data_IF_178282542246
#
_entry.id   IF_178282542246
#
_cell.length_a   1.000
_cell.length_b   1.000
_cell.length_c   1.000
_cell.angle_alpha   90.00
_cell.angle_beta   90.00
_cell.angle_gamma   90.00
#
_symmetry.space_group_name_H-M   'P 1'
#
loop_
_entity.id
_entity.type
_entity.pdbx_description
1 polymer ?
#
# COMPACT_ATOMS: atom_id res chain seq x y z
N UNK A 1 9.54 14.06 14.32
CA UNK A 1 8.34 13.95 12.52
C UNK A 1 9.17 14.07 12.09
N UNK A 2 10.44 14.56 11.39
CA UNK A 2 10.50 14.76 9.70
C UNK A 2 11.15 13.82 8.66
N UNK A 3 11.54 12.58 9.30
CA UNK A 3 11.79 10.92 8.83
C UNK A 3 10.97 9.79 8.70
N UNK A 4 9.41 10.61 9.27
CA UNK A 4 8.53 9.49 8.70
C UNK A 4 7.99 8.80 7.86
N UNK A 5 8.53 9.50 6.54
CA UNK A 5 7.83 9.56 5.31
C UNK A 5 8.93 9.13 4.66
N UNK A 6 10.42 9.30 5.20
CA UNK A 6 11.98 8.89 4.08
C UNK A 6 11.79 7.34 3.76
N UNK A 7 11.60 6.58 4.46
CA UNK A 7 11.48 5.29 4.35
C UNK A 7 10.78 4.64 3.27
N UNK A 8 9.65 5.49 3.29
CA UNK A 8 8.05 5.07 2.11
C UNK A 8 9.38 5.77 0.64
N UNK A 9 9.83 6.96 0.71
CA UNK A 9 10.31 7.56 -0.53
C UNK A 9 11.65 6.86 -1.15
N UNK A 10 12.16 6.27 0.10
CA UNK A 10 13.45 5.38 -0.01
C UNK A 10 13.01 4.13 -0.96
N UNK A 11 11.63 3.58 -0.40
CA UNK A 11 11.90 1.91 -1.43
C UNK A 11 10.87 2.36 -2.32
N UNK A 12 10.17 3.76 -2.78
CA UNK A 12 9.81 4.10 -4.09
C UNK A 12 10.79 4.18 -4.91
N UNK A 13 11.84 5.11 -5.13
CA UNK A 13 13.02 5.04 -5.31
C UNK A 13 13.56 4.15 -5.86
N UNK A 14 13.54 2.96 -4.84
CA UNK A 14 14.39 1.69 -5.11
C UNK A 14 14.14 1.09 -6.33
N UNK A 15 12.54 0.95 -6.43
CA UNK A 15 11.68 0.06 -7.13
C UNK A 15 11.87 1.39 -8.50
N UNK A 16 12.12 2.45 -8.41
CA UNK A 16 11.76 2.93 -9.88
C UNK A 16 13.05 3.04 -10.40
N UNK A 17 14.41 2.91 -9.90
CA UNK A 17 15.69 2.41 -10.44
C UNK A 17 15.73 0.99 -11.07
N UNK A 18 15.17 0.06 -10.25
CA UNK A 18 15.07 -1.11 -10.82
C UNK A 18 14.27 -1.37 -11.84
N UNK A 19 13.43 -0.47 -12.09
CA UNK A 19 12.48 -1.32 -13.03
C UNK A 19 12.71 -0.02 -14.06
N UNK A 20 12.87 1.35 -14.35
CA UNK A 20 13.50 1.91 -15.13
C UNK A 20 14.73 1.74 -15.76
N UNK A 21 15.35 1.10 -14.77
CA UNK A 21 17.05 0.72 -14.95
C UNK A 21 16.96 -0.38 -16.00
N UNK A 22 15.74 -1.13 -16.17
CA UNK A 22 15.90 -2.21 -17.27
C UNK A 22 15.37 -1.79 -18.39
N UNK A 23 14.53 -0.96 -18.79
CA UNK A 23 14.31 -0.51 -20.14
C UNK A 23 15.56 -0.87 -21.07
N UNK A 24 15.27 -1.17 -22.37
CA UNK A 24 14.19 -1.38 -22.82
C UNK A 24 13.24 -3.06 -22.87
N UNK A 25 14.11 -3.28 -22.00
CA UNK A 25 13.67 -5.25 -21.92
C UNK A 25 12.97 -5.39 -20.56
N UNK A 26 11.50 -6.41 -20.79
CA UNK A 26 10.96 -6.66 -19.63
C UNK A 26 11.81 -8.34 -19.43
N UNK A 27 12.39 -9.03 -20.18
CA UNK A 27 13.55 -10.20 -19.75
C UNK A 27 14.61 -10.14 -20.18
N UNK A 28 15.68 -9.94 -20.40
CA UNK A 28 17.02 -8.57 -20.57
C UNK A 28 17.20 -10.63 -22.12
N UNK A 29 17.30 -9.77 -22.99
CA UNK A 29 18.24 -10.22 -24.22
C UNK A 29 17.24 -11.68 -24.67
N UNK A 30 15.59 -11.42 -24.58
CA UNK A 30 14.78 -12.23 -24.57
C UNK A 30 13.26 -11.46 -24.66
N UNK A 31 12.78 -10.68 -24.14
CA UNK A 31 11.36 -9.73 -24.53
C UNK A 31 11.54 -8.60 -24.42
N UNK A 32 11.36 -7.27 -25.22
CA UNK A 32 11.25 -6.03 -25.26
C UNK A 32 9.84 -5.95 -24.45
N UNK A 33 9.76 -4.56 -23.68
CA UNK A 33 8.74 -3.77 -23.57
C UNK A 33 7.56 -3.82 -24.67
N UNK A 34 8.23 -3.54 -25.79
CA UNK A 34 7.47 -2.81 -27.05
C UNK A 34 7.02 -4.07 -27.41
N UNK A 35 7.01 -5.16 -27.47
CA UNK A 35 6.49 -6.44 -27.82
C UNK A 35 5.88 -7.83 -26.87
N UNK A 36 5.43 -6.66 -25.46
CA UNK A 36 4.87 -7.44 -24.62
C UNK A 36 3.47 -6.58 -24.90
N UNK A 37 3.24 -5.47 -25.40
CA UNK A 37 1.65 -4.48 -25.44
C UNK A 37 0.89 -5.92 -25.99
N UNK A 38 -0.09 -5.73 -25.52
CA UNK A 38 -1.45 -6.52 -25.60
C UNK A 38 -2.23 -6.05 -26.58
N UNK A 39 -3.43 -6.31 -27.42
CA UNK A 39 -4.13 -6.19 -28.50
C UNK A 39 -5.40 -5.83 -27.77
N UNK A 40 -5.35 -4.74 -26.71
CA UNK A 40 -6.24 -3.37 -26.28
C UNK A 40 -6.31 -2.14 -26.97
N UNK A 41 -7.13 -1.80 -27.12
CA UNK A 41 -7.39 -0.24 -27.11
C UNK A 41 -7.17 0.41 -26.26
N UNK A 42 -5.55 1.77 -26.76
CA UNK A 42 -5.39 2.65 -25.89
C UNK A 42 -6.47 3.18 -24.90
N UNK A 43 -7.29 3.99 -25.16
CA UNK A 43 -8.68 4.32 -24.76
C UNK A 43 -8.94 3.56 -23.42
N UNK A 44 -9.02 2.14 -23.19
CA UNK A 44 -9.61 1.26 -22.91
C UNK A 44 -8.67 1.21 -21.77
N UNK A 45 -7.36 0.81 -21.94
CA UNK A 45 -6.16 1.46 -20.64
C UNK A 45 -6.18 2.63 -20.22
N UNK A 46 -6.27 3.94 -20.82
CA UNK A 46 -6.69 5.19 -20.43
C UNK A 46 -7.99 4.92 -18.95
N UNK A 47 -9.08 4.90 -19.65
CA UNK A 47 -10.26 4.52 -18.90
C UNK A 47 -10.08 3.98 -17.86
N UNK A 48 -9.24 2.40 -17.91
CA UNK A 48 -8.85 1.82 -16.47
C UNK A 48 -8.09 2.85 -15.43
N UNK A 49 -7.34 3.58 -16.70
CA UNK A 49 -6.46 3.33 -15.58
C UNK A 49 -6.63 4.86 -14.64
N UNK A 50 -7.31 5.62 -15.17
CA UNK A 50 -8.24 6.98 -14.50
C UNK A 50 -9.39 6.44 -13.58
N UNK A 51 -10.20 5.06 -13.34
CA UNK A 51 -10.55 4.33 -12.86
C UNK A 51 -9.65 4.34 -11.34
N UNK A 52 -8.82 3.37 -11.76
CA UNK A 52 -7.72 2.51 -10.52
C UNK A 52 -7.24 4.03 -10.04
N UNK A 53 -7.31 5.47 -10.33
CA UNK A 53 -6.42 6.42 -9.72
C UNK A 53 -7.03 7.11 -9.08
N UNK A 54 -8.56 7.34 -9.51
CA UNK A 54 -9.51 7.76 -8.43
C UNK A 54 -10.17 6.83 -7.42
N UNK A 55 -9.91 6.18 -7.43
CA UNK A 55 -10.24 4.80 -6.66
C UNK A 55 -8.92 4.47 -5.51
N UNK A 56 -7.67 4.73 -5.78
CA UNK A 56 -7.06 4.51 -4.69
C UNK A 56 -6.50 5.74 -4.39
N UNK A 57 -6.79 7.43 -4.90
CA UNK A 57 -6.69 8.48 -4.27
C UNK A 57 -7.97 8.77 -3.03
N UNK A 58 -8.95 8.14 -3.35
CA UNK A 58 -10.06 7.89 -2.45
C UNK A 58 -9.75 7.31 -0.98
N UNK A 59 -8.99 6.05 -1.62
CA UNK A 59 -8.86 5.25 -0.58
C UNK A 59 -7.66 5.67 0.41
N UNK A 60 -6.75 6.20 -0.22
CA UNK A 60 -5.68 6.86 0.41
C UNK A 60 -6.22 7.50 1.79
N UNK A 61 -7.05 8.59 0.75
CA UNK A 61 -8.00 9.78 1.52
C UNK A 61 -8.48 9.50 2.64
N UNK A 62 -9.26 8.16 2.89
CA UNK A 62 -10.12 8.11 3.48
C UNK A 62 -9.25 7.06 4.82
N UNK A 63 -7.91 6.18 4.21
CA UNK A 63 -7.32 5.57 5.58
C UNK A 63 -6.63 6.80 5.97
N UNK A 64 -5.68 7.70 5.65
CA UNK A 64 -5.26 8.62 5.82
C UNK A 64 -6.45 9.66 7.07
N UNK A 65 -7.49 9.44 6.43
CA UNK A 65 -8.33 10.12 7.48
C UNK A 65 -9.13 9.41 8.56
N UNK A 66 -9.55 8.15 8.95
CA UNK A 66 -9.73 7.29 9.74
C UNK A 66 -8.29 7.30 10.70
N UNK A 67 -6.74 6.99 10.18
CA UNK A 67 -5.91 7.18 11.32
C UNK A 67 -5.88 8.92 12.03
N UNK A 68 -5.90 9.73 11.37
CA UNK A 68 -5.88 10.72 12.17
C UNK A 68 -6.49 11.13 12.91
N UNK A 69 -8.05 10.89 12.52
CA UNK A 69 -9.62 10.64 13.45
C UNK A 69 -8.85 10.06 14.62
N UNK A 70 -8.70 8.71 14.67
CA UNK A 70 -8.25 7.78 15.52
C UNK A 70 -7.33 8.36 16.44
N UNK A 71 -5.75 8.40 16.07
CA UNK A 71 -4.61 9.49 16.29
C UNK A 71 -5.27 10.38 17.63
N UNK A 72 -6.23 11.59 16.89
CA UNK A 72 -7.11 12.80 17.96
C UNK A 72 -7.19 12.47 18.76
N UNK A 73 -8.33 11.72 18.62
CA UNK A 73 -9.10 10.54 19.51
C UNK A 73 -8.79 10.20 20.58
N UNK A 74 -7.98 9.46 19.82
CA UNK A 74 -6.87 8.82 21.58
C UNK A 74 -6.24 9.67 22.22
N UNK A 75 -5.40 10.78 21.49
CA UNK A 75 -5.01 11.97 22.58
C UNK A 75 -5.84 12.50 23.13
N UNK A 76 -7.06 12.85 22.86
CA UNK A 76 -7.97 13.78 23.88
C UNK A 76 -9.18 13.18 25.08
N UNK A 77 -9.24 11.63 24.34
CA UNK A 77 -9.60 10.78 25.43
C UNK A 77 -9.19 9.61 26.41
N UNK A 78 -7.88 9.81 25.81
CA UNK A 78 -6.89 8.59 26.40
C UNK A 78 -7.04 7.19 25.71
N UNK A 79 -5.88 6.59 25.44
CA UNK A 79 -5.81 5.05 24.90
C UNK A 79 -6.93 4.25 25.80
N UNK A 80 -8.21 4.22 25.32
CA UNK A 80 -9.13 3.09 26.29
C UNK A 80 -8.77 1.30 25.35
N UNK A 81 -8.27 1.29 24.03
CA UNK A 81 -7.47 0.15 23.65
C UNK A 81 -6.84 -1.22 24.51
N UNK A 82 -7.45 -2.28 24.52
CA UNK A 82 -6.89 -2.87 25.07
C UNK A 82 -5.07 -3.06 24.87
N UNK A 83 -4.42 -2.66 25.84
CA UNK A 83 -2.55 -2.94 25.54
C UNK A 83 -2.59 -4.02 24.69
N UNK A 84 -1.64 -4.05 23.72
CA UNK A 84 -1.02 -4.84 23.24
C UNK A 84 -0.30 -6.02 23.77
N UNK A 85 -0.91 -7.34 24.03
CA UNK A 85 -0.75 -8.42 24.42
C UNK A 85 -1.95 -8.55 25.44
N UNK A 86 -2.72 -8.19 25.46
CA UNK A 86 -3.85 -8.55 26.35
C UNK A 86 -5.08 -9.47 25.53
N UNK A 87 -4.81 -9.37 24.17
CA UNK A 87 -5.82 -10.14 23.53
C UNK A 87 -4.99 -11.70 23.16
N UNK A 88 -3.48 -11.59 23.68
CA UNK A 88 -2.80 -13.10 23.42
C UNK A 88 -2.45 -14.07 24.65
N UNK A 89 -3.36 -13.39 25.40
CA UNK A 89 -3.90 -14.44 26.75
C UNK A 89 -4.15 -15.79 25.97
N UNK A 90 -3.47 -16.59 25.98
CA UNK A 90 -4.52 -18.29 25.38
C UNK A 90 -5.51 -18.56 26.05
N UNK A 91 -6.88 -18.15 24.57
CA UNK A 91 -8.03 -18.59 25.30
C UNK A 91 -8.22 -19.56 25.86
N UNK A 92 -8.33 -19.38 27.48
CA UNK A 92 -8.51 -20.49 28.44
C UNK A 92 -9.45 -21.40 28.25
N UNK A 93 -8.94 -22.39 27.36
CA UNK A 93 -9.35 -23.63 26.83
C UNK A 93 -9.70 -24.61 27.69
N UNK A 94 -11.39 -24.90 28.12
CA UNK A 94 -11.45 -25.52 29.22
C UNK A 94 -11.06 -26.87 28.68
N UNK A 95 -9.84 -27.25 29.86
CA UNK A 95 -9.32 -28.54 29.64
C UNK A 95 -10.51 -29.42 29.96
N UNK A 96 -11.14 -30.53 28.79
CA UNK A 96 -11.93 -31.40 28.67
C UNK A 96 -11.37 -32.73 29.42
N UNK A 97 -12.49 -32.88 30.67
CA UNK A 97 -12.90 -34.05 31.64
C UNK A 97 -12.66 -35.33 30.88
#
# INVERSE_FOLDING_TARGET
VPMALSGWLATLAGWYTTEIGRQPWLVTGVLKTVDAVGPVAGSQVALSLAVYLILYALLLIAYLGVLVYLALKAAKDGDASPLPGVLDAPLSQPAAK
#
